data_IF_407161022881
#
_entry.id   IF_407161022881
#
_cell.length_a   1.000
_cell.length_b   1.000
_cell.length_c   1.000
_cell.angle_alpha   90.00
_cell.angle_beta   90.00
_cell.angle_gamma   90.00
#
_symmetry.space_group_name_H-M   'P 1'
#
loop_
_entity.id
_entity.type
_entity.pdbx_description
1 polymer ?
#
# COMPACT_ATOMS: atom_id res chain seq x y z
N UNK A 1 -1.53 10.78 -12.06
CA UNK A 1 -0.31 9.43 -12.68
C UNK A 1 1.24 9.96 -12.01
N UNK A 2 1.31 9.54 -10.54
CA UNK A 2 2.58 10.08 -10.63
C UNK A 2 3.26 8.90 -10.80
N UNK A 3 4.69 9.16 -11.46
CA UNK A 3 5.50 8.26 -12.00
C UNK A 3 6.28 6.88 -11.03
N UNK A 4 5.55 5.95 -11.73
CA UNK A 4 6.45 4.51 -11.64
C UNK A 4 7.41 4.73 -12.37
N UNK A 5 8.75 4.58 -11.70
CA UNK A 5 10.30 3.83 -12.60
C UNK A 5 11.46 4.47 -11.75
N UNK A 6 12.43 4.22 -10.87
CA UNK A 6 13.73 4.04 -10.70
C UNK A 6 14.14 4.67 -9.10
N UNK A 7 13.40 4.06 -7.96
CA UNK A 7 13.59 4.80 -6.65
C UNK A 7 13.54 3.72 -5.72
N UNK A 8 13.53 2.29 -6.46
CA UNK A 8 13.38 1.03 -5.75
C UNK A 8 14.55 0.97 -4.24
N UNK A 9 15.94 0.68 -5.20
CA UNK A 9 16.75 0.23 -4.32
C UNK A 9 17.43 1.12 -2.72
N UNK A 10 17.22 2.41 -2.97
CA UNK A 10 17.36 3.62 -2.34
C UNK A 10 16.69 3.43 -1.22
N UNK A 11 15.02 3.57 -1.56
CA UNK A 11 13.91 3.51 -0.15
C UNK A 11 14.20 2.23 0.51
N UNK A 12 14.40 1.21 0.04
CA UNK A 12 14.56 -0.47 0.60
C UNK A 12 15.73 -1.21 1.21
N UNK A 13 16.77 -0.19 1.12
CA UNK A 13 18.03 -0.18 1.93
C UNK A 13 18.19 -0.85 3.28
N UNK A 14 17.16 -0.61 4.06
CA UNK A 14 16.79 -1.05 5.47
C UNK A 14 15.59 -1.67 5.59
N UNK A 15 14.71 -2.20 5.27
CA UNK A 15 14.11 -2.94 5.46
C UNK A 15 14.08 -4.36 5.46
N UNK A 16 14.17 -5.33 6.52
CA UNK A 16 14.58 -6.67 6.12
C UNK A 16 13.65 -7.45 5.57
N UNK A 17 14.27 -8.55 4.72
CA UNK A 17 13.47 -9.22 3.88
C UNK A 17 12.59 -9.93 4.47
N UNK A 18 12.80 -10.64 5.89
CA UNK A 18 12.22 -11.45 6.78
C UNK A 18 10.92 -10.79 7.33
N UNK A 19 10.41 -9.55 7.30
CA UNK A 19 9.64 -9.18 7.60
C UNK A 19 8.39 -9.61 6.88
N UNK A 20 6.93 -9.57 7.89
CA UNK A 20 5.57 -10.10 7.53
C UNK A 20 5.42 -9.43 6.41
N UNK A 21 4.46 -9.30 5.05
CA UNK A 21 4.22 -8.81 4.10
C UNK A 21 3.72 -6.93 4.63
N UNK A 22 2.73 -7.00 5.43
CA UNK A 22 2.12 -5.65 5.95
C UNK A 22 3.35 -4.89 6.55
N UNK A 23 4.08 -5.43 7.33
CA UNK A 23 5.38 -4.48 8.25
C UNK A 23 6.00 -3.77 6.80
N UNK A 24 6.03 -4.68 5.91
CA UNK A 24 7.79 -4.19 4.69
C UNK A 24 6.15 -3.43 4.07
N UNK A 25 5.40 -3.40 3.91
CA UNK A 25 4.53 -2.18 2.78
C UNK A 25 4.45 -1.13 4.16
N UNK A 26 4.30 -0.92 5.26
CA UNK A 26 4.28 -0.20 5.97
C UNK A 26 5.44 1.03 5.86
N UNK A 27 6.83 0.16 6.28
CA UNK A 27 7.54 0.33 6.35
C UNK A 27 8.42 1.47 4.94
N UNK A 28 8.09 0.55 3.68
CA UNK A 28 8.29 1.04 2.46
C UNK A 28 8.04 2.47 2.29
N UNK A 29 6.81 2.68 2.59
CA UNK A 29 6.11 3.50 2.54
C UNK A 29 5.90 4.90 3.63
N UNK A 30 6.78 4.77 4.59
CA UNK A 30 7.33 5.73 5.82
C UNK A 30 7.95 6.24 5.15
N UNK A 31 9.22 5.17 4.72
CA UNK A 31 10.83 5.75 4.04
C UNK A 31 10.59 6.67 2.90
N UNK A 32 9.67 6.42 1.72
CA UNK A 32 8.77 7.07 0.57
C UNK A 32 8.82 8.66 0.89
N UNK A 33 8.18 8.40 2.12
CA UNK A 33 7.84 10.30 2.42
C UNK A 33 8.71 10.89 2.84
N UNK A 34 9.74 10.10 3.23
CA UNK A 34 10.79 11.12 4.31
C UNK A 34 11.91 11.52 2.77
N UNK A 35 11.93 11.23 1.76
CA UNK A 35 12.40 11.83 0.65
C UNK A 35 11.24 12.68 -0.19
N UNK A 36 10.13 12.68 0.51
CA UNK A 36 9.73 14.32 -0.09
C UNK A 36 8.00 13.84 -1.10
N UNK A 37 7.67 12.53 -1.00
CA UNK A 37 6.67 12.48 -1.55
C UNK A 37 6.08 12.09 -0.93
N UNK A 38 5.05 12.96 -0.26
CA UNK A 38 3.87 13.18 0.85
C UNK A 38 2.75 13.82 0.18
N UNK A 39 1.60 13.53 0.52
CA UNK A 39 0.03 13.79 0.21
C UNK A 39 -0.04 15.38 0.78
N UNK A 40 -0.51 16.23 -0.22
CA UNK A 40 -1.06 17.97 1.03
C UNK A 40 -1.73 17.56 1.87
N UNK A 41 -3.32 16.57 1.62
CA UNK A 41 -4.41 16.12 2.80
C UNK A 41 -4.20 14.62 2.54
N UNK A 42 -4.07 14.33 3.88
CA UNK A 42 -4.44 12.93 4.18
C UNK A 42 -5.84 12.08 3.88
N UNK A 43 -6.71 13.53 2.97
CA UNK A 43 -7.74 12.43 2.60
C UNK A 43 -7.89 12.02 1.33
N UNK A 44 -7.16 12.69 0.49
CA UNK A 44 -6.31 12.35 -0.57
C UNK A 44 -6.48 10.69 -1.37
N UNK A 45 -5.52 9.67 -0.05
CA UNK A 45 -5.33 9.16 -0.23
C UNK A 45 -6.62 7.43 -0.31
N UNK A 46 -7.69 8.44 0.10
CA UNK A 46 -8.68 8.07 -0.02
C UNK A 46 -9.03 7.84 -1.69
N UNK A 47 -8.62 8.67 -2.61
CA UNK A 47 -9.19 8.51 -4.28
C UNK A 47 -8.51 7.41 -4.63
N UNK A 48 -7.28 7.07 -4.14
CA UNK A 48 -6.51 6.11 -4.35
C UNK A 48 -6.85 5.01 -3.94
N UNK A 49 -7.25 4.70 -2.87
CA UNK A 49 -8.44 3.30 -2.46
C UNK A 49 -8.78 3.27 -3.16
N UNK A 50 -9.87 4.38 -3.30
CA UNK A 50 -11.02 3.65 -4.83
C UNK A 50 -10.81 3.15 -6.13
N UNK A 51 -9.92 3.91 -6.47
CA UNK A 51 -9.15 3.29 -7.84
C UNK A 51 -8.61 1.94 -7.75
N UNK A 52 -7.61 1.25 -6.87
CA UNK A 52 -7.53 0.66 -6.61
C UNK A 52 -8.21 -0.86 -6.55
N UNK A 53 -9.31 -0.21 -5.63
CA UNK A 53 -10.11 -1.14 -5.46
C UNK A 53 -11.22 -1.11 -6.47
N UNK A 54 -11.49 -0.43 -7.78
CA UNK A 54 -12.24 -0.46 -8.82
C UNK A 54 -11.33 -1.06 -9.86
N UNK A 55 -10.49 -1.01 -10.02
CA UNK A 55 -9.32 -2.43 -11.13
C UNK A 55 -9.00 -3.50 -10.33
N UNK A 56 -9.31 -4.13 -9.08
CA UNK A 56 -9.49 -5.40 -8.29
C UNK A 56 -10.94 -5.61 -8.36
N UNK A 57 -11.52 -5.13 -8.64
CA UNK A 57 -13.21 -5.53 -9.15
C UNK A 57 -13.65 -5.73 -10.15
N UNK A 58 -12.83 -4.63 -11.56
CA UNK A 58 -12.67 -5.00 -12.98
C UNK A 58 -11.96 -6.54 -13.20
N UNK A 59 -10.67 -6.74 -12.53
CA UNK A 59 -9.70 -8.33 -13.19
C UNK A 59 -10.68 -9.26 -12.34
N UNK A 60 -11.17 -9.14 -10.98
CA UNK A 60 -12.13 -9.78 -10.52
C UNK A 60 -13.91 -10.30 -11.73
N UNK A 61 -13.79 -9.58 -12.06
CA UNK A 61 -14.85 -9.84 -13.62
C UNK A 61 -14.52 -10.33 -14.69
N UNK A 62 -13.28 -10.57 -15.03
CA UNK A 62 -12.68 -11.19 -15.91
C UNK A 62 -12.42 -12.20 -15.55
N UNK A 63 -12.42 -12.75 -14.47
CA UNK A 63 -11.84 -13.98 -14.13
C UNK A 63 -10.25 -14.40 -14.28
N UNK A 64 -9.48 -13.44 -14.52
CA UNK A 64 -8.29 -13.27 -14.98
C UNK A 64 -7.53 -13.48 -12.90
N UNK A 65 -7.56 -14.40 -12.73
CA UNK A 65 -6.71 -14.60 -11.44
C UNK A 65 -5.33 -14.29 -10.94
N UNK A 66 -4.38 -14.23 -11.96
CA UNK A 66 -2.98 -13.69 -11.71
C UNK A 66 -3.58 -12.01 -11.91
N UNK A 67 -3.86 -11.20 -12.58
CA UNK A 67 -4.41 -10.12 -12.49
C UNK A 67 -5.01 -9.32 -11.14
N UNK A 68 -6.28 -10.09 -10.85
CA UNK A 68 -6.69 -9.84 -10.00
C UNK A 68 -5.91 -10.09 -8.53
N UNK A 69 -4.63 -10.95 -7.97
CA UNK A 69 -3.89 -10.81 -7.02
C UNK A 69 -2.82 -9.56 -6.80
N UNK A 70 -2.70 -9.45 -8.24
CA UNK A 70 -1.63 -8.62 -8.32
C UNK A 70 -2.91 -7.07 -7.48
N UNK A 71 -3.65 -6.80 -8.30
CA UNK A 71 -4.73 -5.52 -8.23
C UNK A 71 -5.15 -5.88 -6.68
N UNK A 72 -5.16 -6.94 -5.92
CA UNK A 72 -5.27 -7.60 -5.06
C UNK A 72 -4.04 -6.75 -3.93
N UNK A 73 -3.05 -6.82 -4.56
CA UNK A 73 -2.01 -6.43 -3.35
C UNK A 73 -1.77 -4.80 -3.93
N UNK A 74 -2.30 -4.17 -4.92
CA UNK A 74 -2.18 -2.88 -5.00
C UNK A 74 -3.10 -2.13 -3.92
N UNK A 75 -4.38 -2.87 -4.10
CA UNK A 75 -5.42 -2.25 -3.26
C UNK A 75 -5.13 -2.39 -1.68
N UNK A 76 -4.63 -3.64 -1.34
CA UNK A 76 -3.79 -3.90 0.52
C UNK A 76 -2.59 -2.53 0.52
N UNK A 77 -2.18 -2.16 -0.31
CA UNK A 77 -0.70 -0.91 -0.56
C UNK A 77 -1.25 0.38 0.03
N UNK A 78 -2.54 0.13 -0.71
CA UNK A 78 -2.99 1.71 -0.53
C UNK A 78 -4.17 1.79 0.67
N UNK A 79 -4.38 0.53 1.32
CA UNK A 79 -4.70 0.70 2.60
C UNK A 79 -3.54 1.12 3.62
N UNK A 80 -3.11 0.11 3.30
CA UNK A 80 -1.75 0.43 4.59
C UNK A 80 -1.40 1.95 4.43
N UNK A 81 -1.24 2.31 3.15
CA UNK A 81 -0.54 3.90 2.95
C UNK A 81 -1.85 4.79 3.81
N UNK A 82 -3.06 4.60 3.74
CA UNK A 82 -4.21 5.38 4.14
C UNK A 82 -4.00 5.18 5.58
N UNK A 83 -3.63 4.16 6.33
CA UNK A 83 -3.36 3.63 7.60
C UNK A 83 -1.90 4.55 8.46
N UNK A 84 -1.33 4.39 7.51
CA UNK A 84 0.28 5.04 7.50
C UNK A 84 -0.16 6.58 7.99
N UNK A 85 -0.84 7.25 7.00
CA UNK A 85 -1.20 8.65 6.72
C UNK A 85 -1.87 9.01 8.01
N UNK A 86 -2.82 8.28 8.82
CA UNK A 86 -3.49 8.21 9.85
C UNK A 86 -3.13 7.88 11.35
N UNK A 87 -1.63 7.53 11.23
CA UNK A 87 -0.33 7.23 12.13
C UNK A 87 -1.17 5.97 13.14
N UNK A 88 -1.92 5.06 11.71
CA UNK A 88 -2.45 3.81 12.29
C UNK A 88 -1.43 2.48 12.38
N UNK A 89 -0.95 1.89 13.16
CA UNK A 89 -0.39 0.09 12.45
C UNK A 89 -1.16 -0.47 12.01
N UNK A 90 -1.14 -1.11 11.01
CA UNK A 90 -2.55 -1.51 10.11
C UNK A 90 -1.80 -3.43 10.68
N UNK A 91 -1.01 -3.58 11.13
CA UNK A 91 -0.61 -4.60 11.85
C UNK A 91 -1.21 -4.97 13.17
N UNK A 92 -1.03 -4.00 14.37
CA UNK A 92 -2.20 -3.90 15.60
C UNK A 92 -3.40 -4.24 15.04
N UNK A 93 -4.02 -3.14 14.15
CA UNK A 93 -5.53 -2.93 13.54
C UNK A 93 -5.79 -4.41 13.32
N UNK A 94 -4.93 -5.49 12.38
CA UNK A 94 -5.95 -6.76 12.33
C UNK A 94 -5.42 -7.65 13.68
N UNK A 95 -4.49 -7.43 14.07
CA UNK A 95 -4.60 -8.14 15.66
C UNK A 95 -6.01 -7.66 16.39
N UNK A 96 -6.16 -6.58 16.27
CA UNK A 96 -7.47 -6.11 16.93
C UNK A 96 -8.50 -7.08 16.72
N UNK A 97 -8.94 -7.14 15.55
CA UNK A 97 -9.95 -7.36 14.98
C UNK A 97 -10.01 -9.33 14.73
N UNK A 98 -9.04 -9.78 14.99
CA UNK A 98 -8.72 -11.38 14.97
C UNK A 98 -8.93 -11.70 16.48
N UNK A 99 -9.65 -11.01 17.39
CA UNK A 99 -9.75 -11.50 19.20
C UNK A 99 -11.04 -10.80 19.46
#
# INVERSE_FOLDING_TARGET
>A
KQRERDGNKSVLSGVPESLPSIIKAYRVQDKARNVGFDWEKPADVWDKVREELSELEAELGRGDHEASEHELGDFLFSVINAARLYRLNPDNALEHTNH
#
